data_IF_874596367953
#
_entry.id   IF_874596367953
#
_cell.length_a   1.000
_cell.length_b   1.000
_cell.length_c   1.000
_cell.angle_alpha   90.00
_cell.angle_beta   90.00
_cell.angle_gamma   90.00
#
_symmetry.space_group_name_H-M   'P 1'
#
loop_
_entity.id
_entity.type
_entity.pdbx_description
1 polymer ?
#
# COMPACT_ATOMS: atom_id res chain seq x y z
N UNK A 1 -26.59 6.34 59.48
CA UNK A 1 -27.16 6.68 58.01
C UNK A 1 -26.16 7.62 57.49
N UNK A 2 -25.50 7.67 56.64
CA UNK A 2 -23.80 8.29 55.58
C UNK A 2 -23.36 7.53 55.29
N UNK A 3 -24.08 6.36 54.34
CA UNK A 3 -24.46 6.42 53.01
C UNK A 3 -22.98 6.67 52.67
N UNK A 4 -22.13 5.35 52.31
CA UNK A 4 -22.07 5.08 50.54
C UNK A 4 -20.97 5.69 49.88
N UNK A 5 -20.67 6.96 50.03
CA UNK A 5 -20.01 7.74 48.76
C UNK A 5 -18.61 7.92 48.64
N UNK A 6 -17.82 7.22 49.61
CA UNK A 6 -16.58 7.03 49.36
C UNK A 6 -15.71 6.10 48.75
N UNK A 7 -16.31 5.11 48.32
CA UNK A 7 -15.84 4.15 47.56
C UNK A 7 -16.08 4.11 46.14
N UNK A 8 -16.95 5.02 46.04
CA UNK A 8 -17.16 5.23 44.20
C UNK A 8 -16.48 6.46 43.92
N UNK A 9 -16.11 7.29 44.26
CA UNK A 9 -15.08 8.21 43.60
C UNK A 9 -13.54 7.86 43.12
N UNK A 10 -12.82 6.72 43.54
CA UNK A 10 -11.55 6.20 43.09
C UNK A 10 -11.71 5.02 42.10
N UNK A 11 -13.01 4.45 42.09
CA UNK A 11 -13.55 3.58 40.48
C UNK A 11 -13.69 4.10 39.68
N UNK A 12 -14.18 4.72 39.47
CA UNK A 12 -14.67 5.78 38.14
C UNK A 12 -13.44 6.06 37.43
N UNK A 13 -12.41 6.38 38.38
CA UNK A 13 -11.39 7.32 37.26
C UNK A 13 -10.42 6.27 36.45
N UNK A 14 -10.43 4.99 36.97
CA UNK A 14 -9.72 4.12 36.52
C UNK A 14 -10.30 3.36 35.39
N UNK A 15 -11.69 3.85 34.89
CA UNK A 15 -12.04 2.98 34.10
C UNK A 15 -12.14 3.92 32.65
N UNK A 16 -11.53 4.83 32.67
CA UNK A 16 -11.67 6.00 31.55
C UNK A 16 -10.53 6.35 30.70
N UNK A 17 -9.32 5.09 30.95
CA UNK A 17 -8.22 4.92 30.20
C UNK A 17 -7.88 3.67 29.40
N UNK A 18 -9.10 2.81 29.36
CA UNK A 18 -8.65 1.54 28.08
C UNK A 18 -9.36 1.65 26.35
N UNK A 19 -9.99 2.98 25.85
CA UNK A 19 -10.02 3.05 25.01
C UNK A 19 -8.91 3.89 23.85
N UNK A 20 -7.69 3.78 24.23
CA UNK A 20 -6.51 3.59 22.91
C UNK A 20 -5.95 2.48 23.12
N UNK A 21 -6.19 1.66 22.72
CA UNK A 21 -5.90 0.43 22.39
C UNK A 21 -6.07 0.54 20.58
N UNK A 22 -5.13 1.19 19.92
CA UNK A 22 -4.59 0.41 18.71
C UNK A 22 -5.59 1.14 17.88
N UNK A 23 -5.49 2.10 17.36
CA UNK A 23 -5.65 3.02 16.26
C UNK A 23 -3.89 2.87 15.81
N UNK A 24 -3.56 2.51 15.64
CA UNK A 24 -2.33 2.42 15.67
C UNK A 24 -2.17 2.40 13.42
N UNK A 25 -2.75 3.58 12.76
CA UNK A 25 -2.73 3.21 10.99
C UNK A 25 -1.13 3.79 11.40
N UNK A 26 -0.55 2.83 11.30
CA UNK A 26 0.67 2.61 10.63
C UNK A 26 0.50 2.86 9.18
N UNK A 27 0.86 4.19 8.50
CA UNK A 27 0.54 4.62 7.31
C UNK A 27 1.27 3.34 6.34
N UNK A 28 0.77 2.31 5.93
CA UNK A 28 0.89 1.14 5.50
C UNK A 28 1.80 1.40 4.35
N UNK A 29 2.97 1.08 4.79
CA UNK A 29 4.53 1.24 4.00
C UNK A 29 4.14 1.17 2.65
N UNK A 30 4.22 2.31 1.72
CA UNK A 30 4.06 2.37 0.32
C UNK A 30 5.24 1.77 -0.36
N UNK A 31 6.41 1.93 0.23
CA UNK A 31 7.35 1.49 -0.16
C UNK A 31 7.77 0.22 0.56
N UNK A 32 8.17 -0.92 -0.60
CA UNK A 32 9.03 -2.08 0.59
C UNK A 32 10.05 -2.24 -1.05
N UNK A 33 11.01 -3.30 0.00
CA UNK A 33 12.69 -3.43 -0.83
C UNK A 33 12.17 -5.01 -1.30
N UNK A 34 13.01 -5.36 -2.47
CA UNK A 34 12.81 -6.74 -2.61
C UNK A 34 12.53 -7.89 -2.15
N UNK A 35 13.13 -7.83 -1.18
CA UNK A 35 13.49 -9.33 -0.36
C UNK A 35 12.15 -9.12 0.74
N UNK A 36 11.23 -8.15 1.18
CA UNK A 36 10.02 -8.01 1.15
C UNK A 36 8.85 -8.13 0.82
N UNK A 37 9.33 -7.68 -0.64
CA UNK A 37 8.22 -8.20 -1.76
C UNK A 37 8.19 -9.47 -2.17
N UNK A 38 9.21 -9.92 -2.00
CA UNK A 38 9.14 -11.70 -1.87
C UNK A 38 8.40 -12.47 -0.82
N UNK A 39 8.52 -11.98 0.36
CA UNK A 39 7.65 -12.52 1.41
C UNK A 39 6.38 -11.95 1.04
N UNK A 40 6.21 -10.59 0.85
CA UNK A 40 4.68 -10.12 0.62
C UNK A 40 4.22 -11.05 -0.23
N UNK A 41 4.55 -11.21 -1.69
CA UNK A 41 3.71 -11.51 -2.87
C UNK A 41 3.81 -13.14 -2.59
N UNK A 42 4.15 -13.71 -1.56
CA UNK A 42 4.01 -15.26 -0.96
C UNK A 42 2.65 -15.28 -0.02
N UNK A 43 2.88 -14.39 0.60
CA UNK A 43 1.84 -14.06 1.95
C UNK A 43 0.61 -13.68 1.31
N UNK A 44 0.60 -12.31 0.13
CA UNK A 44 -0.13 -12.38 -0.43
C UNK A 44 -0.32 -11.76 -2.02
N UNK A 45 -0.86 -12.77 -2.59
CA UNK A 45 -1.05 -12.75 -4.10
C UNK A 45 -1.08 -11.46 -4.51
N UNK A 46 -0.65 -10.43 -5.70
CA UNK A 46 -1.11 -9.17 -6.27
C UNK A 46 -0.74 -9.12 -7.59
N UNK A 47 -1.19 -8.21 -8.75
CA UNK A 47 -1.04 -7.90 -9.48
C UNK A 47 -0.05 -6.85 -9.66
N UNK A 48 1.23 -7.61 -10.29
CA UNK A 48 2.60 -6.98 -10.44
C UNK A 48 2.89 -6.00 -12.35
N UNK A 49 2.45 -4.76 -11.69
CA UNK A 49 2.83 -3.60 -13.21
C UNK A 49 4.18 -3.09 -12.84
N UNK A 50 4.87 -2.91 -14.30
CA UNK A 50 5.79 -2.20 -14.81
C UNK A 50 5.49 -1.41 -15.57
N UNK A 51 5.87 0.40 -14.93
CA UNK A 51 5.23 1.25 -15.24
C UNK A 51 6.30 2.32 -16.11
N UNK A 52 7.09 1.72 -16.34
CA UNK A 52 7.99 1.55 -17.59
C UNK A 52 7.96 1.91 -18.85
N UNK A 53 8.53 2.43 -20.24
CA UNK A 53 7.75 2.53 -21.16
C UNK A 53 8.27 1.10 -21.66
N UNK A 54 7.19 0.85 -22.83
CA UNK A 54 7.60 -0.32 -24.04
C UNK A 54 8.59 -1.05 -24.09
N UNK A 55 9.30 0.20 -24.29
CA UNK A 55 11.10 -0.32 -24.38
C UNK A 55 12.21 -0.90 -23.95
N UNK A 56 11.35 -0.14 -22.82
CA UNK A 56 12.36 -0.74 -21.01
C UNK A 56 11.98 -2.10 -21.12
N UNK A 57 10.75 -2.29 -21.24
CA UNK A 57 10.05 -3.77 -21.06
C UNK A 57 10.23 -4.66 -21.75
N UNK A 58 10.51 -4.10 -23.21
CA UNK A 58 10.72 -5.05 -24.28
C UNK A 58 12.42 -5.58 -24.13
N UNK A 59 13.51 -4.85 -23.57
CA UNK A 59 14.46 -5.31 -22.87
C UNK A 59 15.23 -6.26 -21.99
N UNK A 60 13.70 -6.04 -21.06
CA UNK A 60 13.86 -7.56 -20.01
C UNK A 60 12.80 -6.87 -18.85
N UNK A 61 12.19 -7.49 -18.50
CA UNK A 61 11.20 -7.39 -17.23
C UNK A 61 10.96 -8.19 -16.69
N UNK A 62 10.26 -8.59 -14.98
CA UNK A 62 9.66 -9.30 -14.12
C UNK A 62 9.16 -10.31 -14.87
N UNK A 63 9.51 -11.75 -14.37
CA UNK A 63 8.79 -13.18 -14.83
C UNK A 63 7.43 -13.30 -15.18
N UNK A 64 6.58 -12.55 -13.92
CA UNK A 64 5.58 -12.94 -13.08
C UNK A 64 4.83 -11.54 -13.68
N UNK A 65 5.25 -10.56 -14.17
CA UNK A 65 4.93 -9.32 -14.10
C UNK A 65 3.73 -9.55 -15.03
N UNK A 66 2.03 -8.99 -14.13
CA UNK A 66 0.97 -8.71 -15.11
C UNK A 66 0.86 -8.47 -16.00
N UNK A 67 0.81 -6.73 -16.24
CA UNK A 67 0.99 -5.66 -16.64
C UNK A 67 1.94 -4.41 -16.81
N UNK A 68 1.81 -4.45 -18.42
CA UNK A 68 2.98 -2.99 -18.35
C UNK A 68 2.10 -1.82 -19.16
N UNK A 69 2.20 -0.89 -17.95
CA UNK A 69 1.51 0.02 -18.00
C UNK A 69 2.20 1.15 -17.74
N UNK A 70 2.64 2.01 -19.22
CA UNK A 70 3.39 3.30 -18.82
C UNK A 70 3.29 4.61 -18.66
N UNK A 71 3.64 5.17 -17.35
CA UNK A 71 3.31 5.88 -16.73
C UNK A 71 3.53 7.53 -17.36
N UNK A 72 4.44 7.31 -18.40
CA UNK A 72 4.93 8.48 -19.55
C UNK A 72 4.16 9.13 -20.52
N UNK A 73 3.38 7.88 -20.66
CA UNK A 73 2.37 8.67 -21.92
C UNK A 73 0.93 8.59 -22.03
N UNK A 74 0.44 8.33 -20.53
CA UNK A 74 -1.25 8.42 -20.13
C UNK A 74 -1.88 6.98 -19.87
N UNK A 75 -0.99 5.98 -20.49
CA UNK A 75 -1.60 4.77 -20.28
C UNK A 75 -1.88 3.91 -19.16
N UNK A 76 -1.09 4.30 -18.27
CA UNK A 76 -1.03 4.23 -16.46
C UNK A 76 -2.57 4.56 -16.20
N UNK A 77 -2.97 6.17 -16.55
CA UNK A 77 -3.89 6.76 -15.88
C UNK A 77 -4.90 6.67 -16.99
N UNK A 78 -5.42 6.13 -17.86
CA UNK A 78 -6.19 5.42 -18.24
C UNK A 78 -6.62 4.44 -18.04
N UNK A 79 -5.92 3.56 -17.53
CA UNK A 79 -6.02 2.21 -17.21
C UNK A 79 -6.86 2.10 -15.68
N UNK A 80 -6.63 2.84 -15.15
CA UNK A 80 -6.94 2.83 -13.69
C UNK A 80 -8.71 2.81 -13.21
N UNK A 81 -9.47 2.96 -13.76
CA UNK A 81 -10.78 2.96 -13.74
C UNK A 81 -10.88 1.80 -14.07
N UNK A 82 -10.35 0.60 -14.89
CA UNK A 82 -10.68 -0.42 -15.14
C UNK A 82 -9.75 -1.31 -14.64
N UNK A 83 -8.71 -1.25 -13.02
CA UNK A 83 -8.45 -1.84 -12.37
C UNK A 83 -9.40 -2.12 -10.93
N UNK A 84 -9.35 -2.83 -10.38
CA UNK A 84 -10.39 -3.34 -9.15
C UNK A 84 -10.19 -2.62 -7.94
N UNK A 85 -10.25 -1.43 -7.54
CA UNK A 85 -9.90 -0.78 -6.03
C UNK A 85 -9.01 -1.72 -4.80
N UNK A 86 -9.81 -2.98 -4.61
CA UNK A 86 -9.68 -3.51 -3.56
C UNK A 86 -8.68 -4.49 -3.54
N UNK A 87 -8.19 -4.93 -4.35
CA UNK A 87 -6.78 -5.68 -5.16
C UNK A 87 -5.59 -4.95 -4.98
N UNK A 88 -4.73 -6.05 -4.60
CA UNK A 88 -3.44 -5.68 -4.12
C UNK A 88 -2.90 -5.56 -4.92
N UNK A 89 -1.56 -4.73 -5.69
CA UNK A 89 -0.88 -3.86 -6.28
C UNK A 89 0.82 -3.38 -6.18
N UNK A 90 1.40 -4.33 -7.23
CA UNK A 90 2.99 -4.40 -6.86
C UNK A 90 3.46 -3.61 -8.15
N UNK A 91 4.04 -2.26 -7.94
CA UNK A 91 4.60 -1.30 -8.74
C UNK A 91 5.86 -1.08 -8.87
N UNK A 92 6.69 -1.52 -10.14
CA UNK A 92 7.99 -1.46 -10.30
C UNK A 92 8.11 -0.33 -11.03
N UNK A 93 9.40 0.43 -11.42
CA UNK A 93 9.93 1.37 -12.67
C UNK A 93 11.82 0.80 -12.85
N UNK A 94 12.02 1.44 -13.46
CA UNK A 94 13.79 1.75 -13.96
C UNK A 94 14.33 1.41 -12.31
N UNK A 95 14.45 2.47 -11.38
CA UNK A 95 15.24 2.99 -10.16
C UNK A 95 14.14 3.22 -8.94
N UNK A 96 12.49 3.13 -9.17
CA UNK A 96 11.72 3.46 -8.10
C UNK A 96 11.19 4.55 -7.91
N UNK A 97 11.36 5.37 -8.55
CA UNK A 97 11.05 7.04 -8.74
C UNK A 97 9.44 7.00 -9.60
N UNK A 98 9.22 6.78 -10.56
CA UNK A 98 8.13 6.41 -11.64
C UNK A 98 7.19 5.49 -10.63
N UNK A 99 7.52 4.54 -10.57
CA UNK A 99 6.30 3.73 -9.32
C UNK A 99 6.06 3.90 -8.15
N UNK A 100 7.22 4.90 -7.70
CA UNK A 100 6.51 6.06 -6.37
C UNK A 100 5.48 7.09 -6.61
N UNK A 101 5.51 7.52 -7.91
CA UNK A 101 4.71 8.43 -8.51
C UNK A 101 3.09 7.97 -8.67
N UNK A 102 3.25 6.81 -9.70
CA UNK A 102 2.21 5.78 -9.95
C UNK A 102 1.20 5.20 -8.70
N UNK A 103 2.45 4.54 -7.31
CA UNK A 103 1.52 4.70 -6.19
C UNK A 103 0.63 5.45 -5.96
N UNK A 104 1.19 6.72 -5.35
CA UNK A 104 0.82 7.72 -5.24
C UNK A 104 -0.92 8.26 -6.08
N UNK A 105 -0.20 7.88 -7.09
CA UNK A 105 -1.56 8.45 -8.17
C UNK A 105 -3.11 7.28 -7.80
N UNK A 106 -2.42 6.25 -7.78
CA UNK A 106 -3.57 4.94 -7.53
C UNK A 106 -4.13 5.37 -6.07
N UNK A 107 -3.22 5.26 -5.43
CA UNK A 107 -3.92 5.86 -3.52
C UNK A 107 -4.69 6.83 -3.54
N UNK A 108 -4.43 7.63 -4.35
CA UNK A 108 -5.56 9.41 -4.77
C UNK A 108 -6.57 8.89 -5.26
N UNK A 109 -6.55 7.70 -6.36
CA UNK A 109 -7.86 6.94 -7.08
C UNK A 109 -8.41 6.67 -5.93
N UNK A 110 -8.38 6.14 -5.12
CA UNK A 110 -8.93 5.16 -3.60
C UNK A 110 -8.64 3.67 -3.99
N UNK A 111 -7.44 3.75 -4.27
CA UNK A 111 -6.60 2.10 -4.43
C UNK A 111 -6.21 1.90 -2.87
N UNK A 112 -6.67 0.35 -2.17
CA UNK A 112 -6.47 0.21 -0.93
C UNK A 112 -4.68 -0.28 -0.72
N UNK A 113 -4.61 -1.04 -1.30
CA UNK A 113 -3.30 -1.72 -1.30
C UNK A 113 -2.23 -1.49 -2.52
N UNK A 114 -1.63 -1.07 -2.70
CA UNK A 114 -1.16 -0.02 -3.45
C UNK A 114 0.71 -0.13 -2.83
N UNK A 115 1.65 -1.06 -3.28
CA UNK A 115 2.85 -0.60 -3.16
C UNK A 115 3.58 -0.76 -3.83
N UNK A 116 4.94 0.38 -3.66
CA UNK A 116 6.38 0.52 -4.83
C UNK A 116 7.28 -0.48 -4.76
N UNK A 117 7.22 -1.12 -5.27
CA UNK A 117 8.32 -2.10 -5.09
C UNK A 117 9.64 -1.93 -5.58
N UNK A 118 10.41 -0.79 -5.89
CA UNK A 118 11.58 -0.20 -6.05
C UNK A 118 12.03 0.00 -7.78
N UNK A 119 12.79 -0.71 -8.24
CA UNK A 119 13.68 -0.23 -9.04
C UNK A 119 13.93 -1.62 -10.15
N UNK A 120 13.59 -2.10 -11.01
CA UNK A 120 14.29 -3.07 -11.94
C UNK A 120 16.14 -3.53 -11.99
N UNK A 121 16.50 -2.12 -11.75
CA UNK A 121 17.94 -2.13 -12.20
C UNK A 121 18.56 -1.31 -10.51
#
# INVERSE_FOLDING_TARGET
MMRRFLTIGLIAVMTLFVAQACAQDSAESTRINAEQFQEKVNETPGVIIDVRTQKEYNEGHLADVNYQLNLLNGDFEASLDSLDKEKTYYLYCRTGNRSGQATELMKKNGFKNVYNIGGFQ
#
